data_IF_106824117053
#
_entry.id   IF_106824117053
#
_cell.length_a   1.000
_cell.length_b   1.000
_cell.length_c   1.000
_cell.angle_alpha   90.00
_cell.angle_beta   90.00
_cell.angle_gamma   90.00
#
_symmetry.space_group_name_H-M   'P 1'
#
loop_
_entity.id
_entity.type
_entity.pdbx_description
1 polymer ?
#
# COMPACT_ATOMS: atom_id res chain seq x y z
N UNK A 1 -33.16 -11.67 7.63
CA UNK A 1 -31.99 -11.07 6.93
C UNK A 1 -30.64 -11.28 7.25
N UNK A 2 -29.37 -12.10 6.97
CA UNK A 2 -28.04 -12.47 7.44
C UNK A 2 -27.79 -12.55 6.10
N UNK A 3 -27.56 -12.56 5.19
CA UNK A 3 -26.37 -12.56 4.45
C UNK A 3 -25.75 -11.44 3.45
N UNK A 4 -25.56 -10.17 3.99
CA UNK A 4 -25.32 -8.99 2.98
C UNK A 4 -24.03 -8.77 3.85
N UNK A 5 -23.63 -9.43 4.82
CA UNK A 5 -22.15 -9.36 6.20
C UNK A 5 -21.44 -9.94 5.29
N UNK A 6 -21.41 -11.04 5.15
CA UNK A 6 -20.53 -11.94 4.68
C UNK A 6 -19.65 -11.89 3.45
N UNK A 7 -20.28 -11.12 2.50
CA UNK A 7 -19.34 -10.65 0.82
C UNK A 7 -18.78 -9.43 0.74
N UNK A 8 -18.77 -8.66 1.46
CA UNK A 8 -17.84 -7.05 1.99
C UNK A 8 -17.10 -7.58 2.96
N UNK A 9 -17.18 -8.11 4.07
CA UNK A 9 -15.82 -9.00 4.81
C UNK A 9 -15.13 -9.67 3.55
N UNK A 10 -15.33 -10.39 2.76
CA UNK A 10 -14.67 -11.04 1.93
C UNK A 10 -13.78 -10.55 0.53
N UNK A 11 -14.50 -9.37 0.12
CA UNK A 11 -14.03 -8.77 -0.77
C UNK A 11 -12.95 -7.62 0.28
N UNK A 12 -12.91 -7.03 0.97
CA UNK A 12 -12.15 -6.24 1.95
C UNK A 12 -10.84 -7.57 2.33
N UNK A 13 -11.25 -8.60 2.73
CA UNK A 13 -9.82 -9.48 2.68
C UNK A 13 -9.26 -9.80 1.67
N UNK A 14 -9.91 -9.92 0.44
CA UNK A 14 -9.37 -10.16 -0.94
C UNK A 14 -8.23 -9.08 -1.34
N UNK A 15 -8.43 -7.75 -0.53
CA UNK A 15 -8.29 -6.48 -1.24
C UNK A 15 -6.76 -6.70 -0.24
N UNK A 16 -7.24 -6.69 0.68
CA UNK A 16 -5.85 -7.13 1.80
C UNK A 16 -4.82 -8.08 1.84
N UNK A 17 -5.42 -9.49 1.28
CA UNK A 17 -4.93 -10.91 0.88
C UNK A 17 -3.48 -10.20 -0.33
N UNK A 18 -4.19 -9.74 -1.45
CA UNK A 18 -3.59 -9.14 -2.49
C UNK A 18 -2.72 -7.72 -1.94
N UNK A 19 -2.81 -7.14 -0.70
CA UNK A 19 -2.14 -6.25 -0.72
C UNK A 19 -1.15 -6.81 0.76
N UNK A 20 -0.73 -8.31 0.78
CA UNK A 20 -0.22 -9.41 1.65
C UNK A 20 0.97 -9.91 0.98
N UNK A 21 1.71 -8.91 0.35
CA UNK A 21 2.98 -8.96 0.08
C UNK A 21 3.93 -7.49 0.63
N UNK A 22 3.41 -7.49 1.56
CA UNK A 22 4.28 -6.25 2.54
C UNK A 22 4.25 -4.95 2.03
N UNK A 23 3.36 -4.31 1.56
CA UNK A 23 3.66 -2.76 1.11
C UNK A 23 4.55 -2.51 2.33
N UNK A 24 5.63 -1.72 1.31
CA UNK A 24 6.52 -0.85 1.86
C UNK A 24 5.75 0.60 2.46
N UNK A 25 6.84 0.19 4.26
CA UNK A 25 6.35 1.56 4.72
C UNK A 25 6.96 2.63 4.83
N UNK A 26 6.63 4.04 4.67
CA UNK A 26 7.03 5.21 4.38
C UNK A 26 8.38 5.33 5.63
N UNK A 27 9.16 5.13 5.41
CA UNK A 27 10.82 5.61 6.24
C UNK A 27 11.55 5.65 5.30
N UNK A 28 13.16 6.32 6.30
CA UNK A 28 14.07 6.73 6.18
C UNK A 28 15.22 6.25 4.88
N UNK A 29 14.32 4.47 4.43
CA UNK A 29 15.08 3.26 4.13
C UNK A 29 14.41 3.40 2.94
N UNK A 30 13.02 3.05 2.92
CA UNK A 30 12.25 2.71 1.76
C UNK A 30 11.66 4.23 1.11
N UNK A 31 12.13 4.94 1.27
CA UNK A 31 12.12 6.86 0.87
C UNK A 31 13.06 7.40 0.29
N UNK A 32 14.24 6.64 -0.09
CA UNK A 32 15.47 6.75 -0.48
C UNK A 32 16.13 6.01 -1.53
N UNK A 33 16.51 6.86 -2.70
CA UNK A 33 17.30 6.14 -3.90
C UNK A 33 16.61 4.74 -4.31
N UNK A 34 17.66 3.80 -3.64
CA UNK A 34 17.27 2.53 -4.37
C UNK A 34 15.84 2.20 -3.51
N UNK A 35 15.67 2.72 -2.58
CA UNK A 35 14.83 1.62 -1.56
C UNK A 35 13.47 2.37 -1.92
N UNK A 36 13.22 3.50 -2.62
CA UNK A 36 11.96 4.36 -3.21
C UNK A 36 11.92 3.76 -4.55
N UNK A 37 12.50 3.22 -4.91
CA UNK A 37 12.50 2.42 -6.83
C UNK A 37 11.37 1.09 -6.42
N UNK A 38 12.11 0.03 -5.25
CA UNK A 38 11.71 -1.05 -4.96
C UNK A 38 10.40 -0.85 -4.06
N UNK A 39 10.13 0.21 -3.41
CA UNK A 39 8.51 0.19 -2.90
C UNK A 39 7.75 0.41 -4.13
N UNK A 40 7.87 1.74 -4.82
CA UNK A 40 7.07 2.15 -5.90
C UNK A 40 7.03 0.88 -6.89
N UNK A 41 8.06 0.57 -6.84
CA UNK A 41 7.60 -1.01 -7.57
C UNK A 41 6.77 -2.26 -7.07
N UNK A 42 6.38 -2.24 -5.48
CA UNK A 42 5.18 -2.72 -4.97
C UNK A 42 3.52 -2.19 -5.05
N UNK A 43 3.68 -0.79 -5.49
CA UNK A 43 2.80 -0.32 -5.80
C UNK A 43 1.86 -0.03 -6.96
N UNK A 44 2.83 -0.71 -8.16
CA UNK A 44 2.27 -0.85 -9.46
C UNK A 44 1.53 -1.55 -10.04
N UNK A 45 0.71 -1.55 -9.45
CA UNK A 45 -1.25 -2.26 -10.00
C UNK A 45 -1.59 -1.17 -8.61
N UNK A 46 -1.23 -0.44 -7.66
CA UNK A 46 -2.56 0.56 -6.96
C UNK A 46 -1.44 1.66 -6.85
N UNK A 47 -1.94 2.76 -7.95
CA UNK A 47 -1.53 4.23 -8.37
C UNK A 47 -1.92 4.75 -7.15
N UNK A 48 -2.89 4.54 -6.67
CA UNK A 48 -3.50 5.90 -5.31
C UNK A 48 -2.44 4.85 -4.14
N UNK A 49 -2.15 3.97 -3.67
CA UNK A 49 -1.12 3.44 -2.53
C UNK A 49 0.26 4.23 -3.09
N UNK A 50 0.30 4.06 -3.99
CA UNK A 50 1.68 4.54 -4.53
C UNK A 50 2.04 6.30 -4.56
N UNK A 51 1.06 7.22 -4.37
CA UNK A 51 0.94 8.23 -4.26
C UNK A 51 0.46 8.55 -2.72
N UNK A 52 -0.22 8.20 -1.96
CA UNK A 52 -0.27 7.95 -0.55
C UNK A 52 1.19 7.63 0.25
N UNK A 53 2.07 6.69 -0.54
CA UNK A 53 3.49 5.99 -0.13
C UNK A 53 4.57 7.76 -0.31
N UNK A 54 4.30 8.29 -1.83
CA UNK A 54 5.43 9.07 -2.01
C UNK A 54 4.50 10.45 -0.86
N UNK A 55 3.62 10.59 -0.85
CA UNK A 55 3.18 11.84 0.54
C UNK A 55 3.42 11.57 1.30
N UNK A 56 3.57 10.61 2.69
CA UNK A 56 4.42 10.24 3.34
C UNK A 56 5.79 10.15 3.77
N UNK A 57 6.52 9.79 2.35
CA UNK A 57 7.92 10.15 2.36
C UNK A 57 8.24 11.21 2.35
N UNK A 58 7.18 12.26 1.76
CA UNK A 58 7.73 13.67 1.83
C UNK A 58 7.18 14.20 2.87
N UNK A 59 6.66 14.21 3.62
CA UNK A 59 6.18 14.58 4.91
C UNK A 59 7.27 13.74 5.57
N UNK A 60 8.19 13.27 5.55
CA UNK A 60 9.21 12.42 6.49
C UNK A 60 10.40 13.46 5.72
N UNK A 61 10.28 14.31 5.01
CA UNK A 61 12.01 15.05 4.25
C UNK A 61 11.47 16.73 5.13
N UNK A 62 10.11 16.78 5.11
CA UNK A 62 9.69 18.20 5.32
C UNK A 62 9.85 18.24 7.22
#
# INVERSE_FOLDING_TARGET
MKFKVSVVCIIGLSIALVGCDSVPEANTVNCSGRGMEQSLTAFKNDEAARQAFIDKCNALVN
#
